data_IF_346726488752
#
_entry.id   IF_346726488752
#
_cell.length_a   1.000
_cell.length_b   1.000
_cell.length_c   1.000
_cell.angle_alpha   90.00
_cell.angle_beta   90.00
_cell.angle_gamma   90.00
#
_symmetry.space_group_name_H-M   'P 1'
#
loop_
_entity.id
_entity.type
_entity.pdbx_description
1 polymer ?
#
# COMPACT_ATOMS: atom_id res chain seq x y z
N UNK A 1 4.80 -9.14 13.81
CA UNK A 1 4.43 -9.21 12.23
C UNK A 1 3.38 -10.05 12.47
N UNK A 2 2.20 -9.41 11.83
CA UNK A 2 0.40 -9.85 12.04
C UNK A 2 0.76 -11.12 11.01
N UNK A 3 -0.71 -12.21 11.47
CA UNK A 3 -1.15 -13.11 10.87
C UNK A 3 -2.21 -12.58 9.60
N UNK A 4 -2.46 -13.98 8.83
CA UNK A 4 -3.91 -13.52 8.38
C UNK A 4 -4.87 -13.21 8.70
N UNK A 5 -5.17 -13.20 10.15
CA UNK A 5 -6.63 -13.62 10.74
C UNK A 5 -6.51 -11.95 11.22
N UNK A 6 -5.50 -11.28 12.21
CA UNK A 6 -4.88 -10.36 12.54
C UNK A 6 -5.37 -9.35 11.20
N UNK A 7 -4.12 -9.44 10.50
CA UNK A 7 -4.45 -8.51 9.15
C UNK A 7 -6.13 -8.39 8.64
N UNK A 8 -6.90 -9.18 8.38
CA UNK A 8 -8.37 -9.69 8.23
C UNK A 8 -9.55 -8.68 9.38
N UNK A 9 -9.07 -8.83 10.55
CA UNK A 9 -9.36 -8.00 11.75
C UNK A 9 -9.31 -6.49 10.59
N UNK A 10 -7.68 -6.07 11.37
CA UNK A 10 -7.61 -4.82 11.34
C UNK A 10 -7.83 -4.37 9.91
N UNK A 11 -8.09 -4.74 8.79
CA UNK A 11 -8.52 -4.37 7.23
C UNK A 11 -9.96 -3.95 7.48
N UNK A 12 -10.76 -4.96 8.64
CA UNK A 12 -12.55 -4.76 8.14
C UNK A 12 -12.85 -3.48 9.84
N UNK A 13 -11.68 -2.90 10.70
CA UNK A 13 -11.77 -2.17 11.20
C UNK A 13 -11.44 -0.77 10.40
N UNK A 14 -10.39 -0.61 9.35
CA UNK A 14 -9.90 0.54 8.61
C UNK A 14 -10.97 0.61 8.08
N UNK A 15 -11.81 -0.21 7.34
CA UNK A 15 -12.72 -0.48 6.02
C UNK A 15 -13.71 0.74 6.62
N UNK A 16 -14.49 0.56 8.13
CA UNK A 16 -15.12 1.04 8.74
C UNK A 16 -14.84 2.31 9.81
N UNK A 17 -13.59 3.19 9.13
CA UNK A 17 -13.09 4.34 9.50
C UNK A 17 -12.01 4.28 10.67
N UNK A 18 -11.89 3.26 10.68
CA UNK A 18 -10.54 3.27 11.83
C UNK A 18 -9.28 3.70 12.01
N UNK A 19 -9.12 5.05 12.33
CA UNK A 19 -7.68 5.24 11.83
C UNK A 19 -6.45 4.97 12.61
N UNK A 20 -6.60 4.36 13.60
CA UNK A 20 -5.67 3.76 14.28
C UNK A 20 -5.51 2.50 13.74
N UNK A 21 -6.57 1.56 13.17
CA UNK A 21 -6.40 0.24 12.40
C UNK A 21 -5.44 0.60 10.86
N UNK A 22 -5.57 1.48 10.01
CA UNK A 22 -4.61 2.02 9.20
C UNK A 22 -3.45 1.92 9.50
N UNK A 23 -3.20 2.61 10.51
CA UNK A 23 -1.71 2.86 11.40
C UNK A 23 -1.09 1.82 11.46
N UNK A 24 -1.78 1.21 12.13
CA UNK A 24 -1.27 -0.05 12.49
C UNK A 24 -1.16 -0.97 10.97
N UNK A 25 -1.98 -1.10 10.61
CA UNK A 25 -1.52 -1.59 9.06
C UNK A 25 -0.53 -1.26 8.08
N UNK A 26 -0.26 -0.19 8.61
CA UNK A 26 0.73 0.69 7.62
C UNK A 26 2.42 0.62 8.47
N UNK A 27 2.23 0.47 10.04
CA UNK A 27 3.49 0.23 10.60
C UNK A 27 3.90 -0.98 10.46
N UNK A 28 2.75 -1.89 10.29
CA UNK A 28 3.01 -3.68 10.84
C UNK A 28 3.60 -4.02 8.77
N UNK A 29 3.52 -3.11 8.01
CA UNK A 29 4.06 -3.78 6.74
C UNK A 29 4.77 -2.90 5.74
N UNK A 30 5.71 -1.63 6.83
CA UNK A 30 6.32 -0.43 6.29
C UNK A 30 7.30 -1.17 5.35
N UNK A 31 7.98 -2.53 5.58
CA UNK A 31 9.06 -3.03 5.15
C UNK A 31 8.54 -3.50 3.53
N UNK A 32 7.69 -4.03 3.80
CA UNK A 32 6.86 -4.08 2.73
C UNK A 32 6.99 -2.76 1.22
N UNK A 33 6.30 -1.47 1.92
CA UNK A 33 6.15 -0.32 1.48
C UNK A 33 7.48 -0.22 0.50
N UNK A 34 8.41 -0.26 1.88
CA UNK A 34 10.13 0.64 1.05
C UNK A 34 10.61 -0.64 0.38
N UNK A 35 10.30 -2.11 0.24
CA UNK A 35 10.60 -2.77 -0.62
C UNK A 35 10.30 -1.98 -1.97
N UNK A 36 8.91 -1.79 -1.86
CA UNK A 36 8.24 -1.59 -3.66
C UNK A 36 8.59 -0.16 -4.01
N UNK A 37 9.11 1.06 -2.90
CA UNK A 37 9.68 2.27 -3.22
C UNK A 37 10.80 2.35 -4.01
N UNK A 38 11.52 1.25 -3.37
CA UNK A 38 13.19 1.12 -3.68
C UNK A 38 13.50 0.41 -5.22
N UNK A 39 12.31 0.05 -5.47
CA UNK A 39 12.20 -0.30 -7.56
C UNK A 39 12.25 0.70 -8.12
N UNK A 40 12.06 2.13 -7.33
CA UNK A 40 11.35 3.17 -8.13
C UNK A 40 12.59 4.42 -7.75
N UNK A 41 13.66 4.03 -7.09
CA UNK A 41 14.23 4.75 -6.95
C UNK A 41 15.23 5.53 -8.05
N UNK A 42 15.85 6.63 -8.05
CA UNK A 42 16.50 7.16 -9.02
C UNK A 42 16.14 7.16 -10.46
N UNK A 43 14.68 7.13 -10.04
CA UNK A 43 13.65 7.58 -11.74
C UNK A 43 12.88 9.04 -11.91
N UNK A 44 13.72 10.05 -11.21
CA UNK A 44 13.53 11.51 -11.33
C UNK A 44 12.57 12.13 -9.69
N UNK A 45 11.88 10.73 -8.95
CA UNK A 45 10.95 11.12 -8.11
C UNK A 45 11.83 11.16 -6.65
N UNK A 46 11.86 12.13 -5.65
CA UNK A 46 12.00 11.63 -4.74
C UNK A 46 11.46 10.88 -3.70
N UNK A 47 12.65 10.59 -2.76
CA UNK A 47 11.86 9.24 -1.53
C UNK A 47 11.19 9.45 -1.28
N UNK A 48 11.10 10.70 -0.44
CA UNK A 48 9.75 11.02 0.51
C UNK A 48 8.39 10.97 -0.18
N UNK A 49 8.57 11.58 -1.53
CA UNK A 49 7.17 11.39 -2.84
C UNK A 49 6.83 10.00 -2.65
N UNK A 50 8.28 8.93 -3.13
CA UNK A 50 7.66 7.83 -3.40
C UNK A 50 6.84 7.13 -2.45
N UNK A 51 7.30 7.42 -1.29
CA UNK A 51 6.92 6.73 -0.04
C UNK A 51 5.42 7.04 0.35
N UNK A 52 5.18 8.29 0.15
CA UNK A 52 4.11 8.69 0.41
C UNK A 52 2.86 8.57 -0.75
N UNK A 53 3.18 7.88 -2.04
CA UNK A 53 2.53 7.28 -3.49
C UNK A 53 2.14 5.97 -2.81
N UNK A 54 3.73 5.17 -2.14
CA UNK A 54 2.97 4.11 -1.72
C UNK A 54 2.17 3.76 -0.75
N UNK A 55 1.96 4.55 0.15
CA UNK A 55 1.39 4.59 1.22
C UNK A 55 -0.31 4.86 0.77
N UNK A 56 -0.79 5.55 -0.17
CA UNK A 56 -1.51 5.97 -1.08
C UNK A 56 -2.15 5.06 -1.85
N UNK A 57 -1.06 3.83 -2.34
CA UNK A 57 -1.45 3.07 -2.91
C UNK A 57 -2.34 1.50 -1.65
N UNK A 58 -1.26 1.83 -0.79
CA UNK A 58 -1.47 0.85 0.63
C UNK A 58 -2.88 0.86 0.89
N UNK A 59 -3.35 2.48 0.77
CA UNK A 59 -4.74 2.99 1.67
C UNK A 59 -5.60 2.06 0.95
N UNK A 60 -5.79 1.69 -0.91
CA UNK A 60 -6.69 1.97 -1.74
C UNK A 60 -6.35 0.53 -1.70
N UNK A 61 -5.31 -0.67 -1.46
CA UNK A 61 -5.62 -2.14 -1.01
C UNK A 61 -6.40 -2.29 -0.50
N UNK A 62 -6.45 -1.25 0.98
CA UNK A 62 -7.16 -1.95 2.14
C UNK A 62 -8.55 -1.64 2.17
N UNK A 63 -9.27 -0.59 1.19
CA UNK A 63 -10.38 -0.05 0.85
C UNK A 63 -10.58 -1.65 -0.44
N UNK A 64 -10.25 -1.71 -1.34
CA UNK A 64 -10.62 -2.77 -2.14
C UNK A 64 -10.36 -4.24 -2.02
N UNK A 65 -9.94 -4.51 -0.64
CA UNK A 65 -9.30 -5.53 -0.68
C UNK A 65 -10.67 -6.58 0.02
N UNK A 66 -11.21 -7.80 -0.38
CA UNK A 66 -12.04 -8.67 0.06
C UNK A 66 -11.68 -9.88 0.37
N UNK A 67 -11.62 -10.28 2.06
CA UNK A 67 -11.42 -11.97 2.28
C UNK A 67 -12.13 -13.20 0.91
N UNK A 68 -13.26 -12.18 0.46
CA UNK A 68 -13.48 -13.49 -0.55
C UNK A 68 -12.16 -13.80 -1.65
N UNK A 69 -11.64 -12.69 -1.67
CA UNK A 69 -10.22 -13.30 -2.79
C UNK A 69 -9.30 -14.29 -2.05
N UNK A 70 -8.77 -15.11 -3.07
CA UNK A 70 -8.38 -16.42 -2.54
C UNK A 70 -7.03 -16.11 -2.54
N UNK A 71 -7.02 -14.79 -2.15
CA UNK A 71 -5.05 -13.83 -2.35
C UNK A 71 -4.77 -13.42 -0.65
N UNK A 72 -3.81 -13.63 -0.11
CA UNK A 72 -3.52 -13.15 0.87
C UNK A 72 -3.16 -10.93 0.59
N UNK A 73 -3.85 -10.86 1.68
CA UNK A 73 -3.52 -8.74 1.24
C UNK A 73 -2.35 -8.48 0.75
N UNK A 74 -0.67 -8.96 1.56
CA UNK A 74 -0.07 -8.35 1.14
C UNK A 74 0.48 -8.93 -0.38
N UNK A 75 -0.47 -9.89 -1.06
CA UNK A 75 -0.19 -10.19 -2.60
C UNK A 75 -1.04 -9.43 -3.32
N UNK A 76 -2.15 -9.07 -2.62
CA UNK A 76 -2.62 -8.14 -3.75
C UNK A 76 -2.28 -6.78 -3.33
N UNK A 77 -1.91 -6.65 -2.32
CA UNK A 77 -1.17 -5.06 -2.06
C UNK A 77 -0.36 -4.26 -3.17
N UNK A 78 0.52 -5.13 -3.31
CA UNK A 78 1.60 -5.42 -4.18
C UNK A 78 1.22 -4.66 -5.22
N UNK A 79 0.30 -4.97 -6.19
CA UNK A 79 0.61 -4.08 -7.27
C UNK A 79 -0.25 -3.03 -7.47
N UNK A 80 -1.09 -2.52 -6.67
CA UNK A 80 -1.99 -1.58 -5.79
C UNK A 80 -1.01 -0.28 -5.71
N UNK A 81 -0.08 -0.95 -4.95
CA UNK A 81 0.77 0.36 -4.57
C UNK A 81 1.46 0.46 -5.68
N UNK A 82 2.48 -0.45 -6.45
CA UNK A 82 3.37 -0.35 -7.63
C UNK A 82 2.55 0.69 -8.76
N UNK A 83 1.08 0.37 -8.75
CA UNK A 83 0.13 1.21 -9.72
C UNK A 83 0.00 2.15 -9.23
N UNK A 84 -0.02 3.08 -7.85
CA UNK A 84 -0.36 4.19 -7.69
C UNK A 84 1.14 5.49 -8.17
N UNK A 85 2.33 4.19 -8.11
CA UNK A 85 3.40 4.73 -8.25
C UNK A 85 3.59 5.30 -9.83
N UNK A 86 3.52 4.21 -10.50
CA UNK A 86 3.92 3.97 -11.62
C UNK A 86 2.81 5.27 -12.65
N UNK A 87 1.56 5.44 -12.27
CA UNK A 87 0.51 6.28 -12.57
C UNK A 87 1.13 7.59 -12.60
N UNK A 88 1.79 8.20 -11.14
CA UNK A 88 2.36 9.35 -11.08
C UNK A 88 3.19 9.77 -11.53
N UNK A 89 4.29 8.84 -12.32
CA UNK A 89 5.40 8.70 -12.98
C UNK A 89 5.34 9.20 -14.07
N UNK A 90 4.36 8.10 -14.47
CA UNK A 90 3.48 8.25 -16.26
C UNK A 90 3.29 9.81 -16.19
N UNK A 91 2.39 10.27 -15.20
CA UNK A 91 1.84 11.48 -14.94
C UNK A 91 2.89 12.60 -15.37
N UNK A 92 3.85 12.71 -14.63
CA UNK A 92 4.88 13.70 -15.00
C UNK A 92 5.95 13.81 -16.02
N UNK A 93 5.59 12.41 -16.71
CA UNK A 93 6.09 12.02 -17.90
C UNK A 93 5.58 12.93 -19.18
N UNK A 94 4.59 13.39 -18.79
CA UNK A 94 3.76 14.01 -19.99
C UNK A 94 3.95 15.71 -19.92
N UNK A 95 4.67 15.79 -18.71
CA UNK A 95 4.54 17.41 -18.16
C UNK A 95 6.06 18.23 -18.76
#
# INVERSE_FOLDING_TARGET
>A
MLNDEQTSALIKKAKSGDGTAKETLISENVSLIKCIVKRYLNKGVEYDDLFQLACMGFLKAIAGYNEAFETKFSTYAVPMIAGEIKRFKIGRAHV
#
